data_IF_870525282162
#
_entry.id   IF_870525282162
#
_cell.length_a   1.000
_cell.length_b   1.000
_cell.length_c   1.000
_cell.angle_alpha   90.00
_cell.angle_beta   90.00
_cell.angle_gamma   90.00
#
_symmetry.space_group_name_H-M   'P 1'
#
loop_
_entity.id
_entity.type
_entity.pdbx_description
1 polymer ?
#
# COMPACT_ATOMS: atom_id res chain seq x y z
N UNK A 1 1.38 26.44 -16.12
CA UNK A 1 0.55 26.17 -15.18
C UNK A 1 -1.11 26.07 -15.60
N UNK A 2 -2.05 25.41 -15.04
CA UNK A 2 -3.35 25.86 -15.41
C UNK A 2 -4.16 27.10 -15.31
N UNK A 3 -3.46 28.10 -14.59
CA UNK A 3 -3.99 29.24 -14.88
C UNK A 3 -3.19 30.53 -16.29
N UNK A 4 -2.37 30.04 -16.67
CA UNK A 4 -1.77 30.61 -17.99
C UNK A 4 -2.08 29.70 -18.96
N UNK A 5 -2.73 28.66 -18.94
CA UNK A 5 -3.86 27.97 -19.86
C UNK A 5 -5.46 28.94 -20.02
N UNK A 6 -5.55 28.56 -18.73
CA UNK A 6 -7.39 29.67 -18.61
C UNK A 6 -6.91 31.15 -19.10
N UNK A 7 -5.80 31.58 -18.66
CA UNK A 7 -5.72 33.25 -18.93
C UNK A 7 -5.34 33.49 -20.65
N UNK A 8 -5.40 32.43 -21.39
CA UNK A 8 -4.67 32.62 -22.90
C UNK A 8 -6.58 31.71 -23.59
N UNK A 9 -7.15 31.27 -22.44
CA UNK A 9 -8.71 31.20 -23.27
C UNK A 9 -9.88 32.39 -22.65
N UNK A 10 -9.28 33.05 -21.48
CA UNK A 10 -9.94 34.17 -21.43
C UNK A 10 -9.57 35.47 -21.68
N UNK A 11 -8.11 35.52 -22.29
CA UNK A 11 -7.66 36.99 -22.71
C UNK A 11 -6.65 36.77 -23.29
N UNK A 12 -6.68 37.97 -24.64
CA UNK A 12 -5.75 37.57 -25.71
C UNK A 12 -4.36 38.73 -25.32
N UNK A 13 -4.67 39.48 -24.39
CA UNK A 13 -3.93 41.17 -24.32
C UNK A 13 -2.65 41.00 -23.67
N UNK A 14 -2.53 40.62 -22.62
CA UNK A 14 -1.37 40.35 -21.43
C UNK A 14 -0.34 38.84 -21.75
N UNK A 15 0.87 39.14 -21.25
CA UNK A 15 1.31 37.71 -20.79
C UNK A 15 1.86 38.46 -19.35
N UNK A 16 0.79 37.19 -18.78
CA UNK A 16 1.19 37.07 -17.25
C UNK A 16 2.03 36.24 -17.09
N UNK A 17 3.22 36.71 -16.48
CA UNK A 17 4.38 36.36 -16.07
C UNK A 17 4.34 35.83 -14.25
N UNK A 18 3.83 34.74 -13.88
CA UNK A 18 3.51 34.11 -12.35
C UNK A 18 5.02 34.26 -12.02
N UNK A 19 5.82 34.44 -10.70
CA UNK A 19 6.98 34.28 -9.97
C UNK A 19 6.57 33.73 -8.88
N UNK A 20 7.68 33.07 -8.24
CA UNK A 20 7.72 32.33 -7.04
C UNK A 20 7.11 33.32 -6.08
N UNK A 21 7.89 34.74 -6.46
CA UNK A 21 7.28 36.23 -5.48
C UNK A 21 5.85 36.61 -5.63
N UNK A 22 5.25 36.23 -6.78
CA UNK A 22 3.63 36.56 -6.80
C UNK A 22 2.99 35.21 -6.04
N UNK A 23 3.15 34.26 -6.24
CA UNK A 23 2.39 33.18 -5.35
C UNK A 23 2.61 33.08 -4.06
N UNK A 24 4.05 33.58 -3.30
CA UNK A 24 4.24 33.73 -2.03
C UNK A 24 3.04 34.68 -1.54
N UNK A 25 3.37 35.72 -2.18
CA UNK A 25 2.36 37.13 -1.94
C UNK A 25 1.19 37.07 -1.64
N UNK A 26 0.69 36.00 -2.68
CA UNK A 26 -0.52 35.59 -3.01
C UNK A 26 -1.19 34.90 -1.86
N UNK A 27 -0.13 34.03 -1.66
CA UNK A 27 -0.68 33.16 -0.29
C UNK A 27 -0.98 33.67 0.88
N UNK A 28 0.44 34.87 0.97
CA UNK A 28 0.24 35.64 2.38
C UNK A 28 -1.20 36.53 2.76
N UNK A 29 -1.40 37.25 1.19
CA UNK A 29 -2.56 38.56 1.33
C UNK A 29 -4.08 37.74 1.51
N UNK A 30 -4.24 35.87 1.30
CA UNK A 30 -5.28 35.60 1.38
C UNK A 30 -5.01 34.30 2.46
N UNK A 31 -4.33 34.95 3.21
CA UNK A 31 -4.02 33.78 4.18
C UNK A 31 -4.21 32.30 4.23
N UNK A 32 -3.38 31.91 3.07
CA UNK A 32 -3.61 30.83 2.77
C UNK A 32 -2.00 29.78 3.34
N UNK A 33 -2.04 28.86 4.22
CA UNK A 33 -1.03 28.63 4.61
C UNK A 33 -1.52 26.83 4.34
N UNK A 34 -0.21 26.04 3.95
CA UNK A 34 0.87 25.13 3.85
C UNK A 34 0.38 24.56 5.56
N UNK A 35 -0.83 23.32 5.42
CA UNK A 35 -1.26 22.54 6.71
C UNK A 35 -0.90 21.21 6.15
N UNK A 36 -0.02 20.64 7.50
CA UNK A 36 0.21 18.95 7.10
C UNK A 36 -1.06 18.58 7.73
N UNK A 37 -1.79 17.38 7.50
CA UNK A 37 -2.51 17.01 8.65
C UNK A 37 -2.36 15.87 9.28
N UNK A 38 -2.42 15.89 10.27
CA UNK A 38 -1.25 14.44 11.75
C UNK A 38 -2.34 13.86 11.38
N UNK A 39 -2.07 12.50 10.78
CA UNK A 39 -2.45 11.06 10.96
C UNK A 39 -2.22 10.84 12.79
N UNK A 40 -2.99 9.74 12.98
CA UNK A 40 -2.96 8.64 14.48
C UNK A 40 -1.69 8.34 14.33
N UNK A 41 -0.43 8.69 15.09
CA UNK A 41 0.63 7.35 15.12
C UNK A 41 0.52 6.39 16.21
N UNK A 42 0.07 5.49 16.02
CA UNK A 42 -0.11 4.12 17.21
C UNK A 42 1.24 3.92 17.41
N UNK A 43 1.98 4.55 18.32
CA UNK A 43 2.94 4.01 19.16
C UNK A 43 3.05 2.49 19.61
N UNK A 44 3.92 1.28 19.02
CA UNK A 44 4.02 0.52 19.18
C UNK A 44 5.15 0.40 20.67
N UNK A 45 5.11 -0.23 21.50
CA UNK A 45 5.80 -0.52 22.79
C UNK A 45 7.45 -1.11 21.80
N UNK A 46 8.63 -0.39 22.69
CA UNK A 46 9.32 -0.95 22.03
C UNK A 46 10.58 -1.96 22.68
N UNK A 47 9.88 -2.15 23.72
CA UNK A 47 10.41 -3.66 24.49
C UNK A 47 9.58 -4.79 23.73
N UNK A 48 7.98 -4.54 23.80
CA UNK A 48 7.10 -5.39 22.78
C UNK A 48 8.04 -5.91 21.64
N UNK A 49 8.23 -4.87 20.73
CA UNK A 49 9.07 -5.10 19.41
C UNK A 49 10.24 -5.34 19.38
N UNK A 50 11.31 -5.52 20.57
CA UNK A 50 12.52 -5.59 20.25
C UNK A 50 12.26 -7.42 20.55
N UNK A 51 11.59 -7.98 21.84
CA UNK A 51 11.11 -9.26 22.36
C UNK A 51 10.70 -10.15 21.16
N UNK A 52 9.69 -9.06 20.40
CA UNK A 52 8.93 -10.44 19.11
C UNK A 52 10.03 -10.23 18.18
N UNK A 53 10.80 -9.47 17.77
CA UNK A 53 12.08 -9.42 17.13
C UNK A 53 12.99 -10.92 17.13
N UNK A 54 13.86 -10.64 18.50
CA UNK A 54 14.38 -12.02 19.11
C UNK A 54 13.72 -13.46 18.36
N UNK A 55 12.79 -13.48 19.02
CA UNK A 55 11.46 -14.86 18.60
C UNK A 55 11.34 -15.16 17.00
N UNK A 56 11.58 -14.30 16.47
CA UNK A 56 11.51 -14.49 14.94
C UNK A 56 12.87 -14.84 14.61
N UNK A 57 14.05 -14.30 15.18
CA UNK A 57 15.27 -14.23 14.51
C UNK A 57 15.58 -15.74 15.17
N UNK A 58 15.31 -16.09 16.11
CA UNK A 58 15.38 -17.68 16.69
C UNK A 58 14.75 -18.30 16.06
N UNK A 59 13.72 -18.19 15.18
CA UNK A 59 12.70 -18.82 14.21
C UNK A 59 13.42 -19.12 13.24
N UNK A 60 13.60 -17.89 12.77
CA UNK A 60 14.32 -17.79 11.28
C UNK A 60 15.61 -18.67 11.31
N UNK A 61 16.56 -18.52 12.00
CA UNK A 61 17.78 -19.01 11.82
C UNK A 61 18.04 -20.30 11.68
N UNK A 62 17.23 -21.36 11.81
CA UNK A 62 16.78 -22.86 11.57
C UNK A 62 16.56 -23.16 10.56
N UNK A 63 16.80 -21.98 9.39
CA UNK A 63 16.09 -21.64 8.26
C UNK A 63 17.26 -21.60 6.94
N UNK A 64 17.31 -21.95 5.67
CA UNK A 64 18.13 -21.24 4.70
C UNK A 64 17.43 -20.16 4.34
N UNK A 65 18.12 -18.54 3.91
CA UNK A 65 17.48 -17.65 3.77
C UNK A 65 16.50 -17.60 2.25
N UNK A 66 17.07 -19.00 1.83
CA UNK A 66 16.57 -18.76 0.60
C UNK A 66 15.01 -19.80 0.81
N UNK A 67 14.62 -20.28 2.14
CA UNK A 67 13.76 -20.90 2.41
C UNK A 67 12.55 -19.90 3.17
N UNK A 68 13.03 -18.53 3.67
CA UNK A 68 12.19 -17.51 4.61
C UNK A 68 11.82 -16.48 3.87
N UNK A 69 10.47 -16.94 3.49
CA UNK A 69 10.28 -15.56 3.05
C UNK A 69 8.78 -14.71 3.79
N UNK A 70 9.81 -13.29 3.14
CA UNK A 70 8.40 -12.22 4.02
C UNK A 70 7.91 -11.46 2.54
N UNK A 71 6.21 -11.36 3.68
CA UNK A 71 5.20 -10.92 2.87
C UNK A 71 4.78 -10.07 3.24
N UNK A 72 4.34 -8.50 2.76
CA UNK A 72 4.26 -7.35 2.85
C UNK A 72 3.43 -6.82 1.99
N UNK A 73 2.42 -6.03 2.76
CA UNK A 73 1.18 -5.36 2.22
C UNK A 73 1.33 -3.83 1.41
N UNK A 74 0.78 -3.92 0.71
CA UNK A 74 1.06 -2.27 0.43
C UNK A 74 -0.73 -1.84 -0.04
N UNK A 75 -0.75 -0.22 0.38
CA UNK A 75 -2.52 0.33 0.10
C UNK A 75 -2.24 0.94 -1.32
N UNK A 76 -2.84 0.83 -2.02
CA UNK A 76 -3.31 1.64 -3.20
C UNK A 76 -4.43 2.39 -3.11
N UNK A 77 -3.97 3.63 -2.53
CA UNK A 77 -5.26 4.41 -2.10
C UNK A 77 -5.27 5.43 -3.25
N UNK A 78 -6.21 5.15 -4.54
CA UNK A 78 -6.21 5.60 -5.69
C UNK A 78 -7.33 7.00 -5.61
N UNK A 79 -8.49 6.76 -4.36
CA UNK A 79 -9.12 7.89 -4.58
C UNK A 79 -8.80 8.67 -2.75
N UNK A 80 -7.50 8.85 -2.54
CA UNK A 80 -6.91 9.25 -1.42
C UNK A 80 -7.40 10.87 -2.17
N UNK A 81 -7.65 11.62 -0.95
CA UNK A 81 -7.43 13.47 -0.69
C UNK A 81 -6.29 13.41 -0.47
N UNK A 82 -5.17 14.68 -0.65
CA UNK A 82 -4.28 14.78 -0.47
C UNK A 82 -3.92 15.10 0.74
N UNK A 83 -2.63 14.48 1.46
CA UNK A 83 -2.78 14.81 2.99
C UNK A 83 -2.34 16.22 3.21
N UNK A 84 -1.93 17.30 2.22
CA UNK A 84 -1.77 18.60 2.49
C UNK A 84 -2.80 19.31 2.01
N UNK A 85 -3.28 20.03 2.21
CA UNK A 85 -4.03 21.47 2.00
C UNK A 85 -3.55 22.79 1.60
N UNK A 86 -3.88 23.30 0.66
CA UNK A 86 -3.30 25.06 1.15
C UNK A 86 -4.61 25.73 1.89
N UNK A 87 -4.93 25.89 2.81
CA UNK A 87 -6.14 26.38 3.23
C UNK A 87 -6.08 27.80 3.96
N UNK A 88 -7.47 28.32 4.30
CA UNK A 88 -6.97 30.14 5.08
C UNK A 88 -7.29 29.45 6.47
N UNK A 89 -8.03 28.40 6.77
CA UNK A 89 -8.54 28.07 8.34
C UNK A 89 -8.14 26.40 8.39
N UNK A 90 -8.29 26.04 9.41
CA UNK A 90 -8.01 24.62 9.63
C UNK A 90 -9.34 23.48 9.14
N UNK A 91 -9.43 23.05 8.50
CA UNK A 91 -10.75 22.48 7.74
C UNK A 91 -10.41 20.89 8.67
N UNK A 92 -11.71 20.79 9.30
CA UNK A 92 -11.99 19.58 9.66
C UNK A 92 -11.51 18.28 8.38
N UNK A 93 -11.13 17.52 8.99
CA UNK A 93 -10.43 15.93 8.05
C UNK A 93 -11.57 16.06 7.21
N UNK A 94 -11.52 15.71 5.87
CA UNK A 94 -12.41 15.42 5.27
C UNK A 94 -12.36 13.57 5.49
N UNK A 95 -12.92 13.06 5.52
CA UNK A 95 -13.38 11.39 5.52
C UNK A 95 -12.23 11.19 4.72
N UNK A 96 -11.18 10.24 4.66
CA UNK A 96 -10.83 9.40 3.66
C UNK A 96 -11.11 8.39 3.13
N UNK A 97 -11.81 8.72 1.56
CA UNK A 97 -12.37 7.58 1.19
C UNK A 97 -11.28 6.44 0.97
N UNK A 98 -11.27 5.63 1.53
CA UNK A 98 -10.49 4.57 1.39
C UNK A 98 -10.32 3.33 0.45
N UNK A 99 -10.86 4.00 -0.54
CA UNK A 99 -11.12 2.91 -2.21
C UNK A 99 -9.63 2.61 -2.77
N UNK A 100 -9.16 1.11 -2.23
CA UNK A 100 -8.41 1.19 -3.01
C UNK A 100 -8.04 -0.42 -3.24
N UNK A 101 -6.67 -0.80 -3.93
CA UNK A 101 -6.64 -1.85 -3.99
C UNK A 101 -5.28 -2.51 -3.07
N UNK A 102 -5.76 -2.95 -2.38
CA UNK A 102 -4.24 -3.56 -1.19
C UNK A 102 -3.25 -4.39 -2.50
N UNK A 103 -2.16 -4.69 -2.61
CA UNK A 103 -0.96 -5.06 -3.31
C UNK A 103 -0.32 -6.15 -1.98
N UNK A 104 -0.12 -7.60 -2.46
CA UNK A 104 0.50 -8.50 -1.33
C UNK A 104 1.67 -8.60 -1.87
N UNK A 105 3.10 -8.18 -1.81
CA UNK A 105 4.28 -8.52 -2.35
C UNK A 105 4.59 -9.89 -1.51
N UNK A 106 5.62 -10.87 -2.06
CA UNK A 106 6.42 -11.68 -1.51
C UNK A 106 7.57 -11.80 -1.79
N UNK A 107 8.87 -12.20 -1.21
CA UNK A 107 10.09 -12.06 -1.70
C UNK A 107 10.84 -13.02 -0.48
N UNK A 108 11.68 -13.39 -0.85
CA UNK A 108 12.66 -14.83 -0.10
C UNK A 108 13.76 -13.83 0.83
N UNK A 109 14.22 -13.64 1.92
CA UNK A 109 15.39 -13.09 2.41
C UNK A 109 16.41 -12.74 1.79
N UNK A 110 17.40 -13.93 0.65
CA UNK A 110 18.27 -13.68 0.36
C UNK A 110 18.08 -12.76 -1.20
N UNK A 111 16.76 -12.23 -1.43
CA UNK A 111 16.41 -11.63 -2.49
C UNK A 111 16.36 -12.22 -3.92
N UNK A 112 16.18 -13.83 -4.02
CA UNK A 112 16.83 -14.44 -5.13
C UNK A 112 15.70 -14.41 -5.82
N UNK A 113 14.32 -14.81 -5.18
CA UNK A 113 12.76 -15.37 -5.36
C UNK A 113 11.68 -14.28 -5.19
N UNK A 114 11.14 -13.55 -6.25
CA UNK A 114 10.25 -12.74 -5.76
C UNK A 114 8.56 -13.39 -6.60
N UNK A 115 7.79 -13.55 -5.41
CA UNK A 115 6.19 -14.34 -5.89
C UNK A 115 5.57 -13.06 -6.81
N UNK A 116 4.79 -13.66 -8.07
CA UNK A 116 3.83 -12.56 -8.48
C UNK A 116 2.76 -12.06 -7.69
N UNK A 117 2.84 -10.61 -7.79
CA UNK A 117 1.96 -9.38 -7.06
C UNK A 117 0.70 -9.93 -6.98
N UNK A 118 0.19 -10.03 -5.86
CA UNK A 118 -1.37 -10.23 -5.66
C UNK A 118 -2.00 -8.61 -5.35
N UNK A 119 -3.29 -8.87 -5.81
CA UNK A 119 -4.04 -7.53 -6.42
C UNK A 119 -5.48 -8.16 -5.16
N UNK A 120 -5.85 -7.18 -4.61
CA UNK A 120 -6.81 -7.23 -3.71
C UNK A 120 -8.04 -5.90 -3.71
N UNK A 121 -9.17 -6.45 -3.93
CA UNK A 121 -9.98 -5.02 -4.06
C UNK A 121 -11.33 -5.61 -3.26
N UNK A 122 -12.16 -4.41 -2.68
CA UNK A 122 -13.27 -4.78 -2.63
C UNK A 122 -14.21 -5.39 -3.61
N UNK A 123 -14.48 -5.41 -4.56
CA UNK A 123 -15.46 -5.84 -5.70
C UNK A 123 -14.77 -6.96 -6.59
N UNK A 124 -15.80 -8.15 -6.89
CA UNK A 124 -15.45 -9.00 -7.78
C UNK A 124 -15.14 -8.62 -9.02
N UNK A 125 -15.40 -8.00 -9.87
CA UNK A 125 -15.16 -7.13 -11.21
C UNK A 125 -15.42 -5.92 -11.07
N UNK A 126 -14.25 -5.22 -10.65
CA UNK A 126 -13.78 -3.64 -10.75
C UNK A 126 -14.21 -3.02 -12.28
N UNK A 127 -14.80 -1.70 -12.17
CA UNK A 127 -15.39 -1.11 -13.25
C UNK A 127 -14.24 -0.92 -14.26
N UNK A 128 -13.08 -0.94 -13.89
CA UNK A 128 -11.48 -0.73 -14.78
C UNK A 128 -11.19 -1.99 -15.35
N UNK A 129 -11.80 -3.31 -15.03
CA UNK A 129 -11.67 -4.12 -15.60
C UNK A 129 -12.35 -4.27 -16.99
N UNK A 130 -13.12 -3.44 -17.71
CA UNK A 130 -14.10 -3.34 -18.93
C UNK A 130 -14.98 -4.54 -18.95
N UNK A 131 -15.51 -5.39 -17.97
CA UNK A 131 -16.01 -6.72 -18.14
C UNK A 131 -15.78 -7.81 -18.39
N UNK A 132 -14.31 -7.70 -18.01
CA UNK A 132 -13.32 -8.89 -18.42
C UNK A 132 -12.74 -9.69 -16.59
N UNK A 133 -12.77 -10.81 -16.77
CA UNK A 133 -11.86 -11.13 -15.68
C UNK A 133 -10.53 -10.85 -15.36
N UNK A 134 -9.68 -10.85 -14.53
CA UNK A 134 -8.81 -10.50 -14.04
C UNK A 134 -7.45 -11.41 -14.62
N UNK A 135 -8.35 -13.08 -14.73
CA UNK A 135 -7.38 -13.84 -15.29
C UNK A 135 -6.84 -13.80 -16.56
N UNK A 136 -7.89 -13.09 -17.64
CA UNK A 136 -8.05 -12.44 -18.99
C UNK A 136 -7.14 -11.22 -18.93
N UNK A 137 -6.97 -10.20 -17.74
CA UNK A 137 -5.74 -9.49 -17.71
C UNK A 137 -4.23 -9.98 -17.30
N UNK A 138 -4.03 -11.14 -17.16
CA UNK A 138 -3.07 -11.66 -16.47
C UNK A 138 -2.66 -11.30 -15.01
N UNK A 139 -3.86 -10.65 -14.64
CA UNK A 139 -3.41 -10.15 -12.57
C UNK A 139 -4.27 -11.30 -11.91
N UNK A 140 -3.63 -12.15 -10.96
CA UNK A 140 -4.01 -12.66 -9.56
C UNK A 140 -4.87 -11.60 -9.60
N UNK A 141 -5.71 -11.61 -8.78
CA UNK A 141 -7.09 -10.48 -8.19
C UNK A 141 -7.75 -11.29 -7.49
N UNK A 142 -7.82 -10.75 -5.97
CA UNK A 142 -9.38 -11.61 -5.07
C UNK A 142 -9.61 -10.64 -4.29
N UNK A 143 -10.72 -10.79 -4.85
CA UNK A 143 -12.10 -9.73 -3.86
C UNK A 143 -12.36 -10.40 -2.70
N UNK A 144 -12.47 -9.29 -2.13
CA UNK A 144 -12.96 -9.27 -0.16
C UNK A 144 -13.59 -7.93 0.44
N UNK A 145 -14.53 -8.57 0.84
CA UNK A 145 -16.03 -7.39 1.12
C UNK A 145 -14.51 -5.82 2.39
N UNK A 146 -13.88 -6.52 2.95
CA UNK A 146 -13.06 -5.38 3.57
C UNK A 146 -11.88 -4.98 2.55
N UNK A 147 -11.45 -5.77 1.05
CA UNK A 147 -10.48 -4.96 0.71
C UNK A 147 -8.92 -5.20 1.12
N UNK A 148 -8.88 -5.64 2.21
CA UNK A 148 -8.02 -6.41 3.03
C UNK A 148 -7.49 -7.71 3.38
N UNK A 149 -5.98 -7.91 3.47
CA UNK A 149 -5.92 -9.61 3.11
C UNK A 149 -6.50 -10.62 4.80
N UNK A 150 -7.62 -11.20 4.48
CA UNK A 150 -7.70 -11.48 5.89
C UNK A 150 -7.32 -12.89 5.70
N UNK A 151 -7.07 -13.95 7.53
CA UNK A 151 -6.29 -15.01 7.96
C UNK A 151 -6.90 -16.49 6.85
N UNK A 152 -7.74 -16.16 5.96
CA UNK A 152 -8.14 -17.03 4.97
C UNK A 152 -7.16 -17.01 4.15
N UNK A 153 -7.11 -16.38 3.36
CA UNK A 153 -6.57 -15.49 2.01
C UNK A 153 -5.69 -16.12 2.20
N UNK A 154 -4.30 -15.84 3.25
CA UNK A 154 -3.53 -15.72 3.34
C UNK A 154 -3.05 -17.09 2.40
N UNK A 155 -3.42 -18.23 3.41
CA UNK A 155 -3.00 -19.77 2.83
C UNK A 155 -2.96 -20.10 1.08
N UNK A 156 -3.81 -19.60 0.95
CA UNK A 156 -4.40 -19.74 -0.64
C UNK A 156 -3.40 -19.11 -0.83
N UNK A 157 -2.67 -18.23 -1.08
CA UNK A 157 -2.26 -16.99 -2.03
C UNK A 157 -0.52 -17.80 -2.37
N UNK A 158 -0.32 -18.17 -1.05
CA UNK A 158 1.06 -19.44 -0.88
C UNK A 158 0.87 -19.97 -1.26
N UNK A 159 0.07 -21.13 -1.34
CA UNK A 159 0.15 -22.28 -1.83
C UNK A 159 -0.57 -22.11 -3.28
N UNK A 160 -0.17 -21.42 -4.23
CA UNK A 160 -0.15 -21.10 -5.85
C UNK A 160 1.12 -22.19 -6.53
N UNK A 161 0.73 -22.81 -7.32
CA UNK A 161 1.60 -23.56 -8.19
C UNK A 161 2.79 -22.65 -8.66
N UNK A 162 3.81 -23.02 -8.51
CA UNK A 162 5.00 -22.45 -9.03
C UNK A 162 6.03 -22.92 -10.55
N UNK A 163 6.32 -22.61 -11.34
CA UNK A 163 7.70 -22.76 -12.31
C UNK A 163 8.96 -23.02 -12.28
N UNK A 164 8.92 -22.67 -10.70
CA UNK A 164 10.77 -22.83 -10.87
C UNK A 164 10.64 -24.39 -9.41
N UNK A 165 10.10 -24.69 -8.83
CA UNK A 165 10.31 -25.88 -8.26
C UNK A 165 8.93 -26.95 -8.46
N UNK A 166 8.53 -27.51 -8.88
CA UNK A 166 7.53 -28.75 -9.54
C UNK A 166 8.36 -29.70 -8.60
N UNK A 167 7.77 -29.30 -7.58
CA UNK A 167 7.46 -30.66 -5.98
C UNK A 167 6.78 -30.62 -4.86
N UNK A 168 6.19 -31.25 -4.60
CA UNK A 168 5.29 -31.01 -3.11
C UNK A 168 5.85 -29.92 -1.86
N UNK A 169 5.22 -29.13 -1.95
CA UNK A 169 5.56 -27.95 -1.25
C UNK A 169 4.46 -27.66 -0.66
N UNK A 170 4.40 -27.54 1.10
CA UNK A 170 3.72 -26.81 1.85
C UNK A 170 4.01 -25.91 2.70
N UNK A 171 3.70 -24.75 2.19
CA UNK A 171 4.37 -23.47 3.09
C UNK A 171 3.45 -23.81 4.70
N UNK A 172 4.59 -23.42 5.50
CA UNK A 172 3.87 -23.37 6.86
C UNK A 172 3.73 -22.42 7.56
N UNK A 173 3.17 -21.49 7.84
CA UNK A 173 3.13 -20.40 8.64
C UNK A 173 4.05 -20.72 9.69
N UNK A 174 5.08 -19.74 10.08
CA UNK A 174 6.04 -20.34 11.15
C UNK A 174 5.50 -18.77 11.98
N UNK A 175 5.18 -17.69 11.68
CA UNK A 175 4.67 -17.36 12.76
C UNK A 175 3.74 -15.97 11.91
N UNK A 176 2.74 -15.31 12.81
CA UNK A 176 1.72 -14.10 12.10
C UNK A 176 1.83 -13.31 13.62
N UNK A 177 3.23 -12.34 12.70
CA UNK A 177 3.01 -11.19 13.37
C UNK A 177 1.93 -10.21 13.04
N UNK A 178 0.73 -10.11 13.81
CA UNK A 178 -0.31 -8.90 13.98
C UNK A 178 0.35 -7.63 14.65
N UNK A 179 0.82 -7.19 13.91
CA UNK A 179 1.82 -5.76 14.58
C UNK A 179 0.69 -4.79 14.22
N UNK A 180 -0.18 -4.34 15.47
CA UNK A 180 -1.25 -3.58 15.35
C UNK A 180 -2.42 -4.18 15.18
N UNK A 181 -3.91 -3.87 16.13
CA UNK A 181 -5.14 -4.34 15.92
C UNK A 181 -5.77 -5.05 15.08
N UNK A 182 -5.49 -4.18 13.83
CA UNK A 182 -5.99 -3.48 12.81
C UNK A 182 -5.26 -3.74 11.32
N UNK A 183 -3.94 -3.88 11.12
CA UNK A 183 -3.45 -3.11 9.96
C UNK A 183 -2.17 -3.69 8.89
N UNK A 184 -1.51 -5.33 9.87
CA UNK A 184 -0.08 -5.66 8.92
C UNK A 184 -0.21 -6.91 9.57
N UNK A 185 -0.52 -7.82 8.27
CA UNK A 185 -0.35 -9.48 9.12
C UNK A 185 1.10 -9.74 7.85
N UNK A 186 2.15 -9.47 8.98
CA UNK A 186 3.36 -10.34 8.14
C UNK A 186 3.34 -11.84 8.56
N UNK A 187 3.36 -12.22 7.80
CA UNK A 187 3.52 -13.83 7.56
C UNK A 187 4.71 -14.56 7.27
N UNK A 188 5.45 -15.24 8.04
CA UNK A 188 7.12 -15.79 7.64
C UNK A 188 6.45 -17.02 7.27
N UNK A 189 7.16 -17.47 6.22
CA UNK A 189 6.85 -19.18 5.59
C UNK A 189 7.93 -19.84 5.60
N UNK A 190 7.79 -21.52 6.18
CA UNK A 190 9.14 -22.31 6.00
C UNK A 190 8.12 -22.84 4.83
N UNK A 191 9.45 -23.53 4.14
CA UNK A 191 9.77 -24.18 2.83
C UNK A 191 10.39 -25.67 3.20
N UNK A 192 9.86 -26.64 3.02
CA UNK A 192 10.38 -27.96 2.99
C UNK A 192 10.59 -28.40 1.48
N UNK A 193 11.36 -29.14 1.36
CA UNK A 193 11.08 -30.07 0.43
C UNK A 193 10.56 -31.43 0.54
#
# INVERSE_FOLDING_TARGET
>A
MKAQALQKELYDAWDLKFSYGWLSGFGRRHALRYRQRHGEAESADPAAVYLGRQQLQDLTDQYAPLDVYHMDKTGLCYAMSPVRSICTRGTHGVKKIKTGITLALTTNADGSDALPPLFSGRVKKPYCFKKRTAAKLGLDYRANHKAWMTGHLFPLMVAQPRSRRAGLWTPHLVSRQCFLPQYRCIGMYKCSP
#
